data_IF_932809152437
#
_entry.id   IF_932809152437
#
_cell.length_a   1.000
_cell.length_b   1.000
_cell.length_c   1.000
_cell.angle_alpha   90.00
_cell.angle_beta   90.00
_cell.angle_gamma   90.00
#
_symmetry.space_group_name_H-M   'P 1'
#
loop_
_entity.id
_entity.type
_entity.pdbx_description
1 polymer ?
#
# COMPACT_ATOMS: atom_id res chain seq x y z
N UNK A 1 -6.24 19.61 -12.15
CA UNK A 1 -6.27 18.27 -12.60
C UNK A 1 -4.62 17.68 -12.45
N UNK A 2 -3.56 18.04 -13.05
CA UNK A 2 -1.89 17.07 -12.60
C UNK A 2 -1.85 17.48 -11.63
N UNK A 3 -1.84 18.93 -11.19
CA UNK A 3 -1.12 19.10 -10.15
C UNK A 3 -2.06 18.96 -8.47
N UNK A 4 -3.35 18.49 -8.93
CA UNK A 4 -4.00 18.29 -7.43
C UNK A 4 -3.48 16.53 -7.31
N UNK A 5 -3.20 15.78 -8.39
CA UNK A 5 -2.77 14.50 -7.92
C UNK A 5 -1.41 14.46 -7.23
N UNK A 6 -0.86 15.58 -7.56
CA UNK A 6 0.64 15.56 -7.16
C UNK A 6 0.96 16.29 -6.01
N UNK A 7 -0.07 17.13 -5.64
CA UNK A 7 -0.17 17.80 -4.60
C UNK A 7 -0.79 16.65 -3.43
N UNK A 8 -1.58 15.62 -3.66
CA UNK A 8 -2.07 14.94 -2.87
C UNK A 8 -1.00 13.42 -2.37
N UNK A 9 -0.27 13.20 -3.13
CA UNK A 9 0.45 12.30 -3.40
C UNK A 9 1.71 12.79 -2.23
N UNK A 10 2.47 14.07 -2.50
CA UNK A 10 3.28 15.06 -1.52
C UNK A 10 2.71 14.97 -0.27
N UNK A 11 1.36 15.11 -0.06
CA UNK A 11 0.61 15.18 1.49
C UNK A 11 0.24 13.76 2.04
N UNK A 12 0.43 12.89 1.39
CA UNK A 12 -0.03 11.12 1.72
C UNK A 12 1.75 11.69 2.01
N UNK A 13 2.35 11.23 1.45
CA UNK A 13 3.82 10.54 1.70
C UNK A 13 4.53 11.30 2.70
N UNK A 14 4.28 12.98 3.53
CA UNK A 14 4.42 13.54 4.65
C UNK A 14 3.77 12.74 5.54
N UNK A 15 2.92 12.40 5.40
CA UNK A 15 1.57 11.55 6.37
C UNK A 15 2.48 10.07 6.78
N UNK A 16 2.45 9.75 5.62
CA UNK A 16 3.23 8.20 5.96
C UNK A 16 4.36 7.92 6.71
N UNK A 17 5.20 9.12 6.15
CA UNK A 17 6.68 9.51 7.09
C UNK A 17 6.24 10.15 8.48
N UNK A 18 4.79 10.95 8.45
CA UNK A 18 4.75 10.54 10.24
C UNK A 18 4.73 9.63 11.38
N UNK A 19 3.87 8.56 10.05
CA UNK A 19 3.19 7.58 11.15
C UNK A 19 4.07 6.72 11.79
N UNK A 20 4.03 6.53 13.22
CA UNK A 20 4.63 5.52 14.30
C UNK A 20 5.14 4.33 13.69
N UNK A 21 5.83 3.20 13.87
CA UNK A 21 5.98 1.75 13.54
C UNK A 21 4.16 1.34 13.92
N UNK A 22 3.85 1.30 15.44
CA UNK A 22 2.60 0.97 15.20
C UNK A 22 1.53 1.31 14.83
N UNK A 23 1.60 2.44 14.29
CA UNK A 23 0.66 3.20 13.12
C UNK A 23 0.57 2.25 11.74
N UNK A 24 1.62 2.35 12.03
CA UNK A 24 2.13 1.80 10.28
C UNK A 24 1.31 0.19 10.38
N UNK A 25 1.72 -0.49 11.19
CA UNK A 25 1.29 -1.84 11.63
C UNK A 25 -0.24 -1.80 11.45
N UNK A 26 -0.82 -1.06 12.36
CA UNK A 26 -2.61 -0.85 12.48
C UNK A 26 -3.23 -0.82 11.20
N UNK A 27 -2.17 -0.33 9.91
CA UNK A 27 -2.88 0.15 9.13
C UNK A 27 -2.66 -1.11 8.01
N UNK A 28 -1.60 -1.56 8.18
CA UNK A 28 -1.24 -2.65 7.32
C UNK A 28 -2.20 -4.04 8.01
N UNK A 29 -2.52 -4.83 8.89
CA UNK A 29 -3.35 -5.15 9.66
C UNK A 29 -5.00 -5.35 9.08
N UNK A 30 -5.51 -3.83 8.99
CA UNK A 30 -6.73 -3.30 8.60
C UNK A 30 -6.68 -3.51 6.85
N UNK A 31 -5.61 -3.28 6.02
CA UNK A 31 -5.69 -3.17 5.16
C UNK A 31 -6.10 -4.67 4.25
N UNK A 32 -6.89 -4.68 3.73
CA UNK A 32 -6.92 -5.87 2.61
C UNK A 32 -5.96 -6.52 1.65
N UNK A 33 -5.06 -5.32 1.33
CA UNK A 33 -3.69 -5.86 1.06
C UNK A 33 -3.11 -6.37 1.90
N UNK A 34 -1.98 -7.31 0.96
CA UNK A 34 -0.49 -8.08 1.98
C UNK A 34 0.22 -7.62 0.80
N UNK A 35 1.68 -7.75 1.53
CA UNK A 35 2.80 -7.98 0.68
C UNK A 35 3.51 -9.51 0.37
N UNK A 36 4.04 -10.08 -0.20
CA UNK A 36 5.18 -11.44 -0.21
C UNK A 36 5.93 -10.94 -1.45
N UNK A 37 7.46 -11.17 -1.04
CA UNK A 37 8.54 -11.54 -1.55
C UNK A 37 8.33 -12.87 -2.79
N UNK A 38 9.11 -12.77 -3.41
CA UNK A 38 9.06 -13.44 -4.99
C UNK A 38 10.32 -13.89 -5.07
N UNK A 39 10.66 -14.78 -4.95
CA UNK A 39 12.65 -15.30 -5.58
C UNK A 39 12.95 -14.91 -6.69
N UNK A 40 13.60 -13.80 -7.53
CA UNK A 40 13.42 -13.67 -8.58
C UNK A 40 12.71 -12.80 -9.55
N UNK A 41 11.80 -12.33 -8.38
CA UNK A 41 10.62 -11.40 -9.06
C UNK A 41 10.27 -10.10 -8.13
N UNK A 42 10.34 -10.18 -6.96
CA UNK A 42 10.48 -9.22 -5.85
C UNK A 42 9.23 -9.64 -4.75
N UNK A 43 8.77 -7.92 -4.76
CA UNK A 43 7.26 -7.68 -3.94
C UNK A 43 6.10 -7.81 -4.83
N UNK A 44 5.22 -8.63 -4.30
CA UNK A 44 4.18 -8.29 -4.78
C UNK A 44 2.82 -8.22 -4.07
N UNK A 45 1.54 -8.03 -4.62
CA UNK A 45 0.62 -7.13 -3.19
C UNK A 45 -0.37 -8.05 -3.97
N UNK A 46 -1.21 -8.60 -3.00
CA UNK A 46 -2.39 -9.74 -3.14
C UNK A 46 -3.28 -9.28 -1.87
N UNK A 47 -4.60 -9.69 -2.53
CA UNK A 47 -5.60 -8.90 -1.86
C UNK A 47 -5.92 -10.65 -0.41
N UNK A 48 -6.19 -10.19 0.80
CA UNK A 48 -5.70 -10.98 1.91
C UNK A 48 -7.19 -12.46 1.95
N UNK A 49 -8.25 -11.91 1.50
CA UNK A 49 -9.28 -12.29 1.50
C UNK A 49 -9.52 -13.22 0.48
N UNK A 50 -9.00 -13.41 -0.44
CA UNK A 50 -9.00 -14.09 -1.97
C UNK A 50 -7.91 -15.21 -1.47
N UNK A 51 -8.55 -16.73 -1.72
CA UNK A 51 -7.67 -17.84 -1.64
C UNK A 51 -7.14 -17.98 -2.39
N UNK A 52 -7.59 -18.23 -3.88
CA UNK A 52 -7.11 -17.82 -5.24
C UNK A 52 -5.92 -16.69 -5.71
N UNK A 53 -4.83 -17.43 -5.81
CA UNK A 53 -3.37 -16.36 -5.82
C UNK A 53 -3.65 -16.14 -7.31
N UNK A 54 -4.61 -16.69 -8.31
CA UNK A 54 -3.90 -15.64 -9.46
C UNK A 54 -5.32 -14.71 -9.44
N UNK A 55 -5.95 -14.98 -8.62
CA UNK A 55 -7.15 -13.77 -8.08
C UNK A 55 -6.69 -12.63 -7.22
N UNK A 56 -6.22 -13.46 -6.41
CA UNK A 56 -5.69 -12.16 -5.26
C UNK A 56 -4.35 -11.22 -5.77
N UNK A 57 -4.09 -11.57 -6.64
CA UNK A 57 -2.58 -10.51 -7.23
C UNK A 57 -3.80 -9.32 -8.06
N UNK A 58 -2.70 -8.07 -7.08
CA UNK A 58 -3.14 -6.82 -7.48
C UNK A 58 -1.95 -6.44 -8.62
N UNK A 59 -0.51 -6.06 -7.61
CA UNK A 59 0.65 -5.98 -8.60
C UNK A 59 1.74 -6.46 -8.10
N UNK A 60 3.10 -5.99 -8.69
CA UNK A 60 4.36 -6.19 -8.68
C UNK A 60 5.09 -5.16 -8.16
N UNK A 61 5.48 -4.84 -7.60
CA UNK A 61 6.01 -3.88 -6.90
C UNK A 61 7.75 -4.28 -7.37
N UNK A 62 8.29 -5.73 -8.24
CA UNK A 62 9.46 -5.89 -8.14
C UNK A 62 10.02 -5.58 -7.15
N UNK A 63 11.76 -5.46 -6.99
CA UNK A 63 12.67 -4.86 -6.51
C UNK A 63 12.99 -4.33 -5.80
N UNK A 64 12.35 -4.01 -5.08
CA UNK A 64 11.80 -2.41 -4.09
C UNK A 64 12.40 -3.48 -2.49
N UNK A 65 12.22 -2.98 -1.44
CA UNK A 65 12.66 -3.01 -0.01
C UNK A 65 11.30 -2.75 0.49
N UNK A 66 11.09 -3.92 1.78
CA UNK A 66 9.70 -4.25 2.30
C UNK A 66 9.08 -2.94 2.81
N UNK A 67 9.91 -2.22 3.20
CA UNK A 67 9.09 -0.86 3.64
C UNK A 67 8.69 -0.31 2.47
N UNK A 68 9.62 0.01 1.50
CA UNK A 68 8.61 0.45 0.22
C UNK A 68 7.36 -0.32 0.07
N UNK A 69 7.01 -1.63 0.20
CA UNK A 69 5.92 -2.44 -0.38
C UNK A 69 5.03 -2.22 0.30
N UNK A 70 5.29 -2.10 1.54
CA UNK A 70 4.05 -1.39 2.87
C UNK A 70 3.67 0.04 2.82
N UNK A 71 4.96 0.67 2.11
CA UNK A 71 4.48 2.22 2.30
C UNK A 71 3.54 2.50 1.26
N UNK A 72 3.72 1.78 0.18
CA UNK A 72 2.56 1.57 -1.03
C UNK A 72 1.50 1.24 -0.70
N UNK A 73 1.47 0.01 0.39
CA UNK A 73 0.03 -0.42 0.91
C UNK A 73 -0.72 0.55 1.77
N UNK A 74 0.10 1.19 2.15
CA UNK A 74 -0.74 1.96 3.31
C UNK A 74 -0.80 3.40 2.36
N UNK A 75 0.05 3.74 1.78
CA UNK A 75 -0.69 4.70 0.70
C UNK A 75 -2.21 4.41 -0.15
N UNK A 76 -2.02 3.14 -0.44
CA UNK A 76 -3.52 2.78 -1.60
C UNK A 76 -4.96 3.10 -0.30
N UNK A 77 -4.17 1.84 1.29
CA UNK A 77 -5.19 2.46 2.37
C UNK A 77 -5.67 3.83 2.44
N UNK A 78 -5.06 4.79 2.29
CA UNK A 78 -5.13 5.73 2.89
C UNK A 78 -6.13 6.58 2.13
N UNK A 79 -5.64 6.63 0.47
CA UNK A 79 -6.16 7.20 -0.92
C UNK A 79 -7.94 6.31 -0.37
N UNK A 80 -7.57 5.25 -0.24
CA UNK A 80 -9.61 4.55 -0.34
C UNK A 80 -10.17 4.97 0.82
N UNK A 81 -9.53 5.65 1.88
CA UNK A 81 -10.27 5.86 3.22
C UNK A 81 -10.69 7.28 3.31
N UNK A 82 -9.56 8.08 1.92
CA UNK A 82 -10.06 9.31 2.00
C UNK A 82 -11.26 10.24 0.88
N UNK A 83 -11.57 9.04 0.06
CA UNK A 83 -12.25 9.38 -0.89
C UNK A 83 -13.89 8.66 0.02
N UNK A 84 -14.18 8.09 1.16
CA UNK A 84 -15.03 7.45 1.89
C UNK A 84 -15.68 8.81 2.71
N UNK A 85 -14.96 9.95 2.44
CA UNK A 85 -15.42 10.88 3.59
C UNK A 85 -16.30 12.41 3.23
N UNK A 86 -16.98 11.79 1.97
CA UNK A 86 -17.76 12.81 1.20
C UNK A 86 -19.40 12.26 1.61
#
# INVERSE_FOLDING_TARGET
MLWEKYSKNRRLRRQIERLTEAERQAILEKSPLEAGWFQGAGYHVFLKAEPNFNKAYVQGLGGVSQQAAEDWIIQQYLLANVDTKD
#
